data_IF_731811921042
#
_entry.id   IF_731811921042
#
_cell.length_a   1.000
_cell.length_b   1.000
_cell.length_c   1.000
_cell.angle_alpha   90.00
_cell.angle_beta   90.00
_cell.angle_gamma   90.00
#
_symmetry.space_group_name_H-M   'P 1'
#
loop_
_entity.id
_entity.type
_entity.pdbx_description
1 polymer ?
#
# COMPACT_ATOMS: atom_id res chain seq x y z
N UNK A 1 57.37 -25.76 20.07
CA UNK A 1 57.34 -25.15 18.97
C UNK A 1 56.20 -26.35 18.53
N UNK A 2 54.82 -25.96 18.13
CA UNK A 2 54.43 -26.65 17.59
C UNK A 2 54.52 -27.24 16.27
N UNK A 3 54.32 -28.44 16.02
CA UNK A 3 54.19 -29.29 14.51
C UNK A 3 54.02 -28.94 13.56
N UNK A 4 54.30 -28.59 12.12
CA UNK A 4 53.42 -28.13 11.07
C UNK A 4 52.23 -28.85 10.11
N UNK A 5 52.11 -29.91 10.87
CA UNK A 5 51.67 -30.92 10.72
C UNK A 5 50.06 -31.28 11.99
N UNK A 6 50.71 -30.90 12.90
CA UNK A 6 49.18 -30.45 13.89
C UNK A 6 48.35 -29.46 13.42
N UNK A 7 49.14 -28.18 12.97
CA UNK A 7 48.10 -26.96 12.74
C UNK A 7 47.23 -27.62 11.33
N UNK A 8 47.96 -28.77 10.46
CA UNK A 8 47.02 -28.79 9.56
C UNK A 8 45.92 -30.31 10.00
N UNK A 9 46.12 -30.66 10.91
CA UNK A 9 44.87 -31.73 11.15
C UNK A 9 44.20 -30.56 12.36
N UNK A 10 44.09 -29.79 12.60
CA UNK A 10 43.24 -28.76 12.94
C UNK A 10 42.72 -27.83 12.02
N UNK A 11 43.16 -27.45 11.28
CA UNK A 11 42.52 -26.97 9.80
C UNK A 11 42.19 -27.77 9.23
N UNK A 12 41.78 -29.34 9.30
CA UNK A 12 41.02 -30.35 8.50
C UNK A 12 39.73 -30.68 9.32
N UNK A 13 40.00 -30.72 10.51
CA UNK A 13 38.65 -30.62 11.75
C UNK A 13 37.48 -29.81 11.85
N UNK A 14 38.04 -28.61 11.42
CA UNK A 14 36.79 -27.55 11.38
C UNK A 14 35.96 -26.98 10.13
N UNK A 15 36.34 -28.04 9.03
CA UNK A 15 35.91 -27.83 7.73
C UNK A 15 34.58 -28.83 7.60
N UNK A 16 34.30 -29.60 8.55
CA UNK A 16 33.45 -30.69 8.43
C UNK A 16 32.06 -30.90 9.30
N UNK A 17 31.54 -29.68 9.98
CA UNK A 17 30.45 -28.99 10.45
C UNK A 17 29.66 -28.63 9.60
N UNK A 18 30.00 -27.58 9.12
CA UNK A 18 29.29 -26.31 8.21
C UNK A 18 28.50 -26.75 6.95
N UNK A 19 28.46 -27.65 6.55
CA UNK A 19 27.79 -28.34 5.39
C UNK A 19 26.58 -28.77 5.26
N UNK A 20 26.27 -29.68 6.77
CA UNK A 20 25.16 -30.39 7.45
C UNK A 20 24.34 -29.03 7.91
N UNK A 21 24.70 -28.26 8.74
CA UNK A 21 23.98 -26.95 9.40
C UNK A 21 23.23 -25.89 8.79
N UNK A 22 24.02 -25.80 7.48
CA UNK A 22 23.59 -25.08 5.88
C UNK A 22 22.24 -25.63 5.73
N UNK A 23 22.53 -27.22 5.12
CA UNK A 23 21.26 -27.74 4.62
C UNK A 23 20.15 -27.79 4.95
N UNK A 24 20.43 -27.66 6.49
CA UNK A 24 19.28 -28.15 7.54
C UNK A 24 18.45 -27.10 7.67
N UNK A 25 19.59 -25.38 8.15
CA UNK A 25 18.87 -24.21 8.07
C UNK A 25 17.95 -24.31 6.96
N UNK A 26 18.69 -24.75 5.34
CA UNK A 26 17.70 -24.13 4.47
C UNK A 26 16.49 -24.90 4.14
N UNK A 27 16.77 -26.20 4.58
CA UNK A 27 15.30 -27.07 4.61
C UNK A 27 14.12 -26.73 5.51
N UNK A 28 14.76 -26.51 6.92
CA UNK A 28 13.85 -25.61 7.45
C UNK A 28 13.09 -23.99 6.81
N UNK A 29 14.00 -23.36 6.43
CA UNK A 29 13.77 -22.27 5.74
C UNK A 29 12.53 -22.63 4.95
N UNK A 30 12.92 -23.59 3.89
CA UNK A 30 12.16 -23.99 2.93
C UNK A 30 11.20 -24.63 3.14
N UNK A 31 11.01 -25.64 4.65
CA UNK A 31 9.70 -26.14 5.04
C UNK A 31 8.68 -24.60 5.95
N UNK A 32 9.56 -23.51 6.24
CA UNK A 32 8.80 -22.60 6.81
C UNK A 32 8.25 -21.95 5.42
N UNK A 33 8.91 -21.50 4.34
CA UNK A 33 7.91 -20.81 3.02
C UNK A 33 7.12 -21.88 2.93
N UNK A 34 6.88 -22.91 2.85
CA UNK A 34 6.33 -23.98 2.23
C UNK A 34 5.00 -24.30 3.26
N UNK A 35 5.00 -23.70 4.59
CA UNK A 35 4.13 -23.74 5.61
C UNK A 35 3.41 -22.52 5.01
N UNK A 36 4.01 -21.19 4.67
CA UNK A 36 3.42 -20.18 4.62
C UNK A 36 2.80 -20.17 3.56
N UNK A 37 3.08 -21.11 2.35
CA UNK A 37 2.71 -20.83 1.43
C UNK A 37 1.49 -22.00 1.14
N UNK A 38 1.18 -22.96 1.58
CA UNK A 38 0.18 -23.82 2.25
C UNK A 38 -1.45 -22.75 2.69
N UNK A 39 -0.75 -21.82 3.35
CA UNK A 39 -2.47 -20.76 4.10
C UNK A 39 -1.78 -19.46 3.06
N UNK A 40 -2.02 -19.92 1.36
CA UNK A 40 -2.04 -19.16 0.53
C UNK A 40 -4.03 -18.58 0.25
N UNK A 41 -5.14 -18.63 1.07
CA UNK A 41 -5.80 -17.43 1.36
C UNK A 41 -4.94 -16.51 2.00
N UNK A 42 -5.17 -15.58 0.59
CA UNK A 42 -4.23 -14.14 0.70
C UNK A 42 -5.17 -13.44 2.11
N UNK A 43 -4.61 -13.40 3.26
CA UNK A 43 -5.02 -12.51 4.47
C UNK A 43 -5.48 -11.58 4.19
N UNK A 44 -6.56 -11.40 4.99
CA UNK A 44 -7.17 -9.63 4.75
C UNK A 44 -5.91 -8.80 4.28
N UNK A 45 -5.25 -8.77 5.59
CA UNK A 45 -3.71 -7.83 5.88
C UNK A 45 -2.92 -7.56 4.67
N UNK A 46 -2.70 -8.83 3.85
CA UNK A 46 -2.24 -8.87 2.69
C UNK A 46 -2.52 -8.40 1.51
N UNK A 47 -3.77 -8.57 1.24
CA UNK A 47 -5.08 -7.43 0.05
C UNK A 47 -4.94 -6.50 0.80
N UNK A 48 -5.53 -6.24 1.41
CA UNK A 48 -5.36 -4.50 2.08
C UNK A 48 -4.05 -3.56 1.40
N UNK A 49 -2.74 -4.48 2.30
CA UNK A 49 -1.67 -3.71 1.80
C UNK A 49 -1.78 -3.37 0.74
N UNK A 50 -1.99 -4.00 -0.46
CA UNK A 50 -1.64 -4.52 -2.14
C UNK A 50 -1.97 -3.11 -2.32
N UNK A 51 -3.83 -2.57 -1.79
CA UNK A 51 -4.55 -1.98 -2.11
C UNK A 51 -4.04 -0.25 -1.95
N UNK A 52 -3.78 -0.41 0.06
CA UNK A 52 -2.70 0.85 0.51
C UNK A 52 -1.62 0.96 -0.76
N UNK A 53 -0.75 0.38 -1.13
CA UNK A 53 0.48 0.30 -1.88
C UNK A 53 -0.26 1.11 -3.05
N UNK A 54 -1.10 0.91 -3.59
CA UNK A 54 -1.88 0.98 -4.69
C UNK A 54 -2.18 2.30 -4.81
N UNK A 55 -2.94 2.70 -3.51
CA UNK A 55 -3.28 4.48 -3.47
C UNK A 55 -2.83 5.21 -3.02
N UNK A 56 -1.11 4.83 -2.45
CA UNK A 56 -0.05 5.45 -2.16
C UNK A 56 0.63 5.86 -3.70
N UNK A 57 0.79 4.58 -4.47
CA UNK A 57 1.14 5.45 -6.11
C UNK A 57 0.49 6.35 -7.00
N UNK A 58 -0.75 5.84 -6.71
CA UNK A 58 -1.81 7.21 -7.16
C UNK A 58 -1.54 8.53 -6.64
N UNK A 59 -1.71 8.70 -5.54
CA UNK A 59 -1.43 9.95 -4.74
C UNK A 59 -0.05 10.29 -4.77
N UNK A 60 0.75 10.10 -4.93
CA UNK A 60 2.41 10.36 -5.23
C UNK A 60 2.19 10.93 -7.03
N UNK A 61 1.41 10.10 -8.17
CA UNK A 61 1.34 10.51 -9.16
C UNK A 61 0.25 11.88 -9.49
N UNK A 62 -0.60 11.95 -8.70
CA UNK A 62 -1.81 12.47 -8.52
C UNK A 62 -0.96 14.21 -8.23
N UNK A 63 0.33 14.40 -6.75
CA UNK A 63 0.25 15.26 -6.46
C UNK A 63 1.75 15.57 -7.18
N UNK A 64 2.30 14.74 -7.87
CA UNK A 64 3.65 15.21 -8.73
C UNK A 64 3.14 15.62 -9.85
N UNK A 65 2.05 15.03 -10.55
CA UNK A 65 1.05 16.06 -11.99
C UNK A 65 0.64 17.34 -11.24
N UNK A 66 0.41 17.99 -10.17
CA UNK A 66 0.16 18.86 -9.81
C UNK A 66 0.63 19.64 -9.39
N UNK A 67 2.12 19.42 -9.00
CA UNK A 67 3.52 20.21 -8.56
C UNK A 67 3.56 20.71 -10.20
N UNK A 68 3.60 19.44 -11.07
CA UNK A 68 4.65 19.96 -12.27
C UNK A 68 3.17 20.70 -13.20
N UNK A 69 2.25 20.99 -13.28
CA UNK A 69 1.58 21.99 -13.46
C UNK A 69 1.68 23.22 -13.16
N UNK A 70 2.11 22.94 -11.61
CA UNK A 70 2.44 24.41 -10.96
C UNK A 70 3.23 25.33 -11.61
N UNK A 71 4.65 24.35 -11.59
CA UNK A 71 5.83 25.19 -12.64
C UNK A 71 5.82 24.71 -13.68
N UNK A 72 4.81 24.44 -14.35
CA UNK A 72 4.63 24.48 -15.89
C UNK A 72 3.61 26.02 -16.23
N UNK A 73 2.75 26.60 -15.31
CA UNK A 73 2.44 28.12 -15.58
C UNK A 73 2.79 29.07 -15.38
N UNK A 74 4.10 28.68 -14.06
CA UNK A 74 5.34 30.00 -14.42
C UNK A 74 5.98 29.95 -15.31
N UNK A 75 6.34 28.74 -15.94
CA UNK A 75 7.37 28.81 -16.63
C UNK A 75 6.37 29.72 -18.22
N UNK A 76 4.96 29.58 -18.19
CA UNK A 76 4.27 30.06 -19.54
C UNK A 76 4.10 31.09 -19.20
N UNK A 77 3.60 31.68 -17.73
CA UNK A 77 3.82 33.36 -17.35
C UNK A 77 5.33 33.65 -17.72
N UNK A 78 6.66 32.91 -17.76
CA UNK A 78 7.56 33.62 -18.07
C UNK A 78 7.94 34.09 -19.63
N UNK A 79 6.67 33.49 -20.42
CA UNK A 79 6.87 33.88 -21.78
C UNK A 79 7.60 32.34 -22.66
N UNK A 80 7.32 31.41 -21.94
CA UNK A 80 7.68 30.13 -22.54
C UNK A 80 6.63 29.45 -23.15
N UNK A 81 6.83 28.98 -24.24
CA UNK A 81 5.23 27.83 -24.84
C UNK A 81 5.56 26.64 -24.29
N UNK A 82 4.43 26.87 -23.37
CA UNK A 82 4.76 25.01 -22.88
C UNK A 82 3.24 24.59 -23.06
N UNK A 83 2.93 23.30 -23.23
CA UNK A 83 1.84 22.56 -23.13
C UNK A 83 1.66 22.24 -21.83
N UNK A 84 0.30 21.77 -21.23
CA UNK A 84 -0.23 21.49 -19.84
C UNK A 84 -0.99 20.26 -20.15
N UNK A 85 -1.71 20.31 -21.27
CA UNK A 85 -2.98 18.96 -21.44
C UNK A 85 -2.69 17.83 -20.70
N UNK A 86 -1.64 17.00 -21.31
CA UNK A 86 -1.50 15.63 -21.08
C UNK A 86 -1.49 16.01 -19.29
N UNK A 87 -0.61 17.12 -18.30
CA UNK A 87 -0.35 17.31 -16.78
C UNK A 87 -1.47 17.14 -16.33
N UNK A 88 -2.82 17.88 -16.70
CA UNK A 88 -3.82 17.94 -16.65
C UNK A 88 -4.52 16.55 -16.35
N UNK A 89 -4.34 15.90 -18.11
CA UNK A 89 -5.41 14.28 -18.12
C UNK A 89 -4.13 13.45 -17.19
N UNK A 90 -3.56 13.18 -16.94
CA UNK A 90 -2.57 12.80 -15.83
C UNK A 90 -2.75 12.72 -14.25
N UNK A 91 -3.42 13.90 -14.28
CA UNK A 91 -4.21 14.02 -12.78
C UNK A 91 -5.57 14.18 -12.87
N UNK A 92 -6.13 14.11 -13.20
CA UNK A 92 -7.77 13.28 -13.55
C UNK A 92 -7.72 12.02 -13.56
N UNK A 93 -7.08 11.51 -14.59
CA UNK A 93 -6.74 10.14 -14.69
C UNK A 93 -6.42 10.01 -12.75
N UNK A 94 -5.65 9.95 -12.72
CA UNK A 94 -4.91 9.17 -11.26
C UNK A 94 -5.59 9.44 -9.82
N UNK A 95 -6.74 10.96 -10.05
CA UNK A 95 -7.79 11.14 -9.51
C UNK A 95 -8.71 10.20 -9.33
N UNK A 96 -9.30 9.83 -10.36
CA UNK A 96 -10.43 9.20 -11.13
C UNK A 96 -10.10 7.64 -10.89
N UNK A 97 -9.13 6.96 -10.73
CA UNK A 97 -8.38 6.12 -10.06
C UNK A 97 -8.08 5.81 -8.77
N UNK A 98 -7.75 6.96 -7.74
CA UNK A 98 -8.03 6.64 -6.68
C UNK A 98 -9.48 6.84 -5.75
N UNK A 99 -10.36 7.26 -6.68
CA UNK A 99 -11.66 7.06 -6.12
C UNK A 99 -12.00 5.78 -6.03
N UNK A 100 -12.15 4.90 -7.72
CA UNK A 100 -12.15 3.64 -8.04
C UNK A 100 -11.44 2.86 -6.86
N UNK A 101 -10.54 2.76 -6.43
CA UNK A 101 -9.64 1.93 -5.52
C UNK A 101 -10.55 2.85 -4.20
N UNK A 102 -10.36 3.64 -3.86
CA UNK A 102 -10.96 3.90 -2.27
C UNK A 102 -12.58 3.27 -2.42
N UNK A 103 -13.53 3.02 -3.40
CA UNK A 103 -15.05 2.20 -3.41
C UNK A 103 -14.56 1.04 -3.54
N UNK A 104 -13.27 0.58 -3.98
CA UNK A 104 -12.89 -1.10 -3.94
C UNK A 104 -12.27 -1.47 -2.09
N UNK A 105 -11.49 -0.48 -1.70
CA UNK A 105 -11.04 -0.55 -0.61
C UNK A 105 -12.38 -1.07 0.57
N UNK A 106 -13.45 -0.22 0.42
CA UNK A 106 -14.60 0.18 0.94
C UNK A 106 -15.30 -1.11 1.10
N UNK A 107 -15.72 -1.67 -0.33
CA UNK A 107 -16.35 -2.74 -0.37
C UNK A 107 -15.67 -3.84 0.20
N UNK A 108 -14.58 -3.87 0.23
CA UNK A 108 -13.57 -5.30 0.73
C UNK A 108 -13.40 -4.92 2.16
N UNK A 109 -13.41 -3.65 2.84
CA UNK A 109 -13.72 -3.49 4.47
C UNK A 109 -14.97 -4.35 5.29
N UNK A 110 -16.05 -3.92 4.10
CA UNK A 110 -17.48 -4.19 4.44
C UNK A 110 -17.66 -5.70 4.28
N UNK A 111 -16.71 -6.77 3.52
CA UNK A 111 -16.63 -7.54 3.35
C UNK A 111 -15.83 -8.11 4.77
N UNK A 112 -14.83 -7.91 4.99
CA UNK A 112 -13.88 -7.68 6.36
C UNK A 112 -14.46 -8.01 7.38
N UNK A 113 -15.38 -6.83 7.65
CA UNK A 113 -16.46 -6.54 8.65
C UNK A 113 -17.25 -7.53 9.22
N UNK A 114 -18.20 -8.23 8.38
CA UNK A 114 -18.89 -9.51 8.06
C UNK A 114 -18.29 -10.31 8.81
N UNK A 115 -16.81 -10.28 8.66
CA UNK A 115 -16.21 -11.84 8.81
C UNK A 115 -15.63 -11.81 10.27
N UNK A 116 -15.43 -10.74 10.90
CA UNK A 116 -14.61 -10.65 12.22
C UNK A 116 -15.04 -8.82 12.99
N UNK A 117 -15.47 -9.33 14.00
CA UNK A 117 -15.54 -7.83 14.86
C UNK A 117 -14.16 -7.12 14.97
N UNK A 118 -14.03 -5.87 14.50
CA UNK A 118 -12.51 -4.92 14.94
C UNK A 118 -11.72 -5.36 13.89
N UNK A 119 -12.07 -6.56 12.68
CA UNK A 119 -10.71 -6.57 11.95
C UNK A 119 -10.63 -5.79 10.91
N UNK A 120 -11.61 -5.18 10.70
CA UNK A 120 -11.76 -4.02 9.62
C UNK A 120 -10.94 -2.81 9.97
N UNK A 121 -11.33 -2.37 11.02
CA UNK A 121 -10.45 -0.98 12.00
C UNK A 121 -9.48 -1.41 12.49
N UNK A 122 -8.94 -2.61 12.38
CA UNK A 122 -7.35 -2.69 12.54
C UNK A 122 -6.38 -2.58 11.48
N UNK A 123 -7.28 -2.78 10.46
CA UNK A 123 -6.70 -2.91 9.05
C UNK A 123 -6.14 -1.14 8.44
N UNK A 124 -7.37 -0.90 8.53
CA UNK A 124 -7.45 0.42 8.76
C UNK A 124 -6.44 1.38 9.51
N UNK A 125 -6.40 0.97 10.78
CA UNK A 125 -5.54 1.70 11.66
C UNK A 125 -4.07 1.33 11.48
N UNK A 126 -3.80 0.37 10.49
CA UNK A 126 -2.38 -0.12 11.11
C UNK A 126 -1.32 0.37 9.96
N UNK A 127 -0.05 -0.07 10.01
CA UNK A 127 0.56 0.75 8.92
C UNK A 127 0.68 -0.59 7.48
N UNK A 128 0.87 -0.71 6.49
CA UNK A 128 1.04 -1.37 5.64
C UNK A 128 2.44 -1.30 4.81
N UNK A 129 2.79 -2.45 4.70
CA UNK A 129 4.27 -2.64 3.99
C UNK A 129 3.99 -1.96 1.98
N UNK A 130 4.50 -0.82 1.78
CA UNK A 130 4.80 -0.67 -0.19
C UNK A 130 5.53 -1.03 -0.35
N UNK A 131 5.57 -2.06 -1.08
CA UNK A 131 6.53 -2.87 -2.21
C UNK A 131 7.18 -1.77 -2.86
N UNK A 132 8.56 -2.44 -3.24
CA UNK A 132 9.48 -1.56 -3.85
C UNK A 132 10.27 -0.27 -3.37
N UNK A 133 9.67 -0.06 -2.21
CA UNK A 133 10.07 1.34 -1.28
C UNK A 133 11.09 1.15 -0.40
N UNK A 134 10.19 0.14 0.25
CA UNK A 134 10.88 -0.46 1.94
C UNK A 134 10.28 0.44 2.84
N UNK A 135 8.97 1.09 2.71
CA UNK A 135 8.58 1.77 3.40
C UNK A 135 7.33 1.54 4.08
N UNK A 136 6.49 1.38 5.02
CA UNK A 136 5.68 1.60 5.56
C UNK A 136 4.92 2.42 5.36
N UNK A 137 3.89 2.50 5.13
CA UNK A 137 2.78 3.35 5.02
C UNK A 137 1.14 3.16 5.46
N UNK A 138 0.88 4.33 6.53
CA UNK A 138 -0.66 4.35 7.04
C UNK A 138 -1.22 5.45 5.81
N UNK A 139 -2.72 4.95 5.90
CA UNK A 139 -3.40 5.56 5.56
C UNK A 139 -3.69 7.38 5.96
N UNK A 140 -3.25 8.62 5.56
CA UNK A 140 -4.03 9.32 5.69
C UNK A 140 -5.16 9.76 6.73
N UNK A 141 -5.19 10.21 7.92
CA UNK A 141 -6.71 9.77 8.65
C UNK A 141 -8.21 10.47 7.78
N UNK A 142 -8.13 10.99 6.83
CA UNK A 142 -8.72 11.79 5.96
C UNK A 142 -9.24 10.81 4.59
N UNK A 143 -8.54 10.21 4.10
CA UNK A 143 -8.79 8.64 3.36
C UNK A 143 -8.78 7.60 4.07
N UNK A 144 -8.87 7.48 5.42
CA UNK A 144 -9.06 6.71 5.71
C UNK A 144 -10.55 6.66 6.67
N UNK A 145 -11.18 8.07 6.81
CA UNK A 145 -12.76 7.97 6.88
C UNK A 145 -13.60 8.48 5.60
N UNK A 146 -12.73 8.60 4.65
CA UNK A 146 -13.60 8.23 3.18
C UNK A 146 -14.00 6.68 2.67
N UNK A 147 -12.82 5.77 3.30
CA UNK A 147 -13.02 4.38 3.05
C UNK A 147 -13.74 3.58 3.73
N UNK A 148 -13.95 4.10 5.09
CA UNK A 148 -14.45 3.43 6.44
C UNK A 148 -15.23 4.34 7.26
N UNK A 149 -15.02 5.47 7.21
CA UNK A 149 -15.62 6.54 7.76
C UNK A 149 -17.74 6.23 7.40
N UNK A 150 -18.36 6.36 8.23
CA UNK A 150 -19.94 6.78 7.81
C UNK A 150 -19.91 7.77 7.27
N UNK A 151 -20.28 8.12 5.84
CA UNK A 151 -21.10 8.84 5.28
C UNK A 151 -22.36 7.44 5.05
N UNK A 152 -23.09 7.44 5.88
CA UNK A 152 -25.16 7.24 5.67
C UNK A 152 -25.28 7.88 4.50
N UNK A 153 -25.63 7.70 3.16
CA UNK A 153 -25.72 8.38 2.21
C UNK A 153 -27.28 9.17 2.31
N UNK A 154 -27.88 9.21 3.55
CA UNK A 154 -28.61 9.44 4.06
C UNK A 154 -29.57 11.06 4.30
N UNK A 155 -28.06 11.76 5.05
CA UNK A 155 -28.33 12.72 5.37
C UNK A 155 -28.20 13.84 4.73
N UNK A 156 -28.16 13.79 2.80
CA UNK A 156 -28.55 15.06 2.14
C UNK A 156 -29.50 15.13 1.92
N UNK A 157 -30.68 15.73 3.00
CA UNK A 157 -32.09 15.70 3.22
C UNK A 157 -31.53 16.77 1.87
N UNK A 158 -32.36 16.99 0.73
CA UNK A 158 -32.59 18.12 -0.53
C UNK A 158 -32.63 19.30 0.43
N UNK A 159 -32.48 20.23 -0.33
CA UNK A 159 -32.76 21.49 0.09
C UNK A 159 -34.16 22.24 -0.31
N UNK A 160 -35.48 21.84 1.23
CA UNK A 160 -36.52 22.09 0.73
C UNK A 160 -37.29 22.84 -0.42
N UNK A 161 -37.88 22.62 -0.82
CA UNK A 161 -38.04 23.28 -2.27
C UNK A 161 -38.76 24.80 -1.65
N UNK A 162 -38.25 25.94 -2.16
CA UNK A 162 -39.16 27.05 -1.40
C UNK A 162 -40.69 26.77 -2.13
N UNK A 163 -41.59 26.23 -1.16
CA UNK A 163 -43.00 26.48 -1.23
C UNK A 163 -43.33 27.72 -2.36
N UNK A 164 -44.22 27.44 -3.00
CA UNK A 164 -44.91 28.39 -4.04
C UNK A 164 -45.26 29.35 -2.81
N UNK A 165 -45.19 30.37 -2.18
CA UNK A 165 -45.69 31.27 -1.82
C UNK A 165 -47.20 31.65 -2.91
N UNK A 166 -48.13 31.00 -2.87
CA UNK A 166 -49.52 31.23 -3.74
C UNK A 166 -50.50 31.86 -2.54
N UNK A 167 -50.71 32.97 -2.57
CA UNK A 167 -51.76 33.94 -2.32
C UNK A 167 -51.44 34.44 -1.09
#
# INVERSE_FOLDING_TARGET
MTSRAERRRQQRGEKKTSTGATRQQLREAEEELDSGTMTMEASHATTFSIMVSAWHMLEHQREGARVTYGRVKELKASGRDVQTDAIVKQYAEAKQELEILEDQMHKFLLEVAEDGEGEAEELVAMRHPVPGTGMTYKLPDQAADRIWGADDPDDDDPPAEPGDNKA
#
